data_IF_691673232507
#
_entry.id   IF_691673232507
#
_cell.length_a   1.000
_cell.length_b   1.000
_cell.length_c   1.000
_cell.angle_alpha   90.00
_cell.angle_beta   90.00
_cell.angle_gamma   90.00
#
_symmetry.space_group_name_H-M   'P 1'
#
loop_
_entity.id
_entity.type
_entity.pdbx_description
1 polymer ?
#
# COMPACT_ATOMS: atom_id res chain seq x y z
N UNK A 1 2.72 2.60 18.14
CA UNK A 1 3.72 3.12 16.40
C UNK A 1 3.89 1.74 15.41
N UNK A 2 3.31 1.29 14.60
CA UNK A 2 3.78 0.19 13.55
C UNK A 2 5.12 0.33 12.98
N UNK A 3 5.61 1.19 12.99
CA UNK A 3 7.30 1.84 11.91
C UNK A 3 8.15 1.29 13.03
N UNK A 4 7.56 1.66 14.54
CA UNK A 4 8.41 0.97 15.49
C UNK A 4 8.47 -0.21 15.89
N UNK A 5 7.49 -1.11 16.06
CA UNK A 5 6.89 -1.94 16.19
C UNK A 5 8.07 -3.68 15.27
N UNK A 6 7.68 -2.80 14.16
CA UNK A 6 8.19 -4.10 13.03
C UNK A 6 9.63 -3.70 12.43
N UNK A 7 10.31 -2.82 12.67
CA UNK A 7 11.95 -2.42 12.33
C UNK A 7 12.85 -3.44 13.18
N UNK A 8 12.64 -4.01 14.31
CA UNK A 8 13.29 -4.79 14.42
C UNK A 8 13.45 -6.07 13.58
N UNK A 9 11.99 -7.13 13.40
CA UNK A 9 11.40 -8.03 12.66
C UNK A 9 11.76 -7.52 11.41
N UNK A 10 11.99 -6.98 10.95
CA UNK A 10 11.92 -6.46 9.22
C UNK A 10 13.54 -6.53 9.32
N UNK A 11 14.23 -6.29 10.35
CA UNK A 11 15.68 -5.62 10.35
C UNK A 11 16.67 -7.57 10.34
N UNK A 12 15.66 -8.16 11.61
CA UNK A 12 16.66 -10.02 11.40
C UNK A 12 15.87 -10.54 10.31
N UNK A 13 15.00 -10.65 9.42
CA UNK A 13 14.27 -11.25 8.54
C UNK A 13 15.11 -10.57 7.21
N UNK A 14 15.79 -9.76 6.59
CA UNK A 14 16.20 -9.06 5.81
C UNK A 14 17.80 -9.01 5.42
N UNK A 15 18.27 -10.35 6.83
CA UNK A 15 19.84 -10.34 6.94
C UNK A 15 20.99 -8.68 7.13
N UNK A 16 21.93 -9.31 7.05
CA UNK A 16 23.16 -8.34 7.07
C UNK A 16 23.39 -7.43 5.36
N UNK A 17 23.38 -7.98 4.86
CA UNK A 17 23.86 -7.87 3.49
C UNK A 17 22.78 -6.40 2.72
N UNK A 18 21.45 -6.48 3.54
CA UNK A 18 20.21 -4.79 2.83
C UNK A 18 20.26 -4.09 3.82
N UNK A 19 20.75 -3.06 3.85
CA UNK A 19 20.11 -2.14 4.72
C UNK A 19 18.96 -1.56 5.23
N UNK A 20 18.39 -1.28 5.79
CA UNK A 20 17.19 -0.74 6.17
C UNK A 20 17.12 0.27 6.68
N UNK A 21 16.31 1.23 5.86
CA UNK A 21 16.25 2.76 6.53
C UNK A 21 14.52 2.52 7.12
N UNK A 22 14.25 2.53 7.97
CA UNK A 22 12.49 3.36 8.21
C UNK A 22 12.99 4.54 9.15
N UNK A 23 11.52 5.26 8.75
CA UNK A 23 11.37 7.02 8.88
C UNK A 23 9.97 7.11 8.70
N UNK A 24 9.39 8.02 9.40
CA UNK A 24 8.29 8.55 9.67
C UNK A 24 8.24 10.08 9.70
N UNK A 25 7.56 10.78 9.08
CA UNK A 25 7.80 12.31 9.35
C UNK A 25 7.17 12.69 10.70
N UNK A 26 7.13 13.53 11.80
CA UNK A 26 7.73 14.07 12.92
C UNK A 26 6.16 14.18 13.40
N UNK A 27 4.66 14.31 12.76
CA UNK A 27 3.51 14.29 13.09
C UNK A 27 3.39 12.80 13.29
N UNK A 28 2.44 12.48 14.51
CA UNK A 28 2.16 11.02 14.34
C UNK A 28 0.86 11.06 13.42
N UNK A 29 0.90 9.63 12.89
CA UNK A 29 -0.45 9.62 11.99
C UNK A 29 -0.92 8.19 12.25
N UNK A 30 -2.41 8.42 12.42
CA UNK A 30 -3.23 7.64 12.70
C UNK A 30 -4.05 7.02 11.99
N UNK A 31 -4.13 5.57 11.86
CA UNK A 31 -5.16 5.04 10.78
C UNK A 31 -6.23 4.15 11.32
N UNK A 32 -6.87 3.69 11.03
CA UNK A 32 -7.99 2.31 11.64
C UNK A 32 -7.66 1.32 10.85
N UNK A 33 -7.00 0.44 10.98
CA UNK A 33 -6.37 -0.75 10.57
C UNK A 33 -5.95 -1.84 11.97
N UNK A 34 -5.95 -3.02 11.53
CA UNK A 34 -5.36 -3.90 11.79
C UNK A 34 -3.78 -3.98 11.96
N UNK A 35 -3.30 -3.44 13.12
CA UNK A 35 -1.91 -3.47 12.90
C UNK A 35 -0.97 -4.86 12.52
N UNK A 36 -1.34 -6.00 13.28
CA UNK A 36 -0.84 -7.35 12.69
C UNK A 36 -1.13 -7.43 11.36
N UNK A 37 -2.31 -7.35 10.28
CA UNK A 37 -1.78 -7.52 9.25
C UNK A 37 -1.07 -6.08 8.19
N UNK A 38 -1.44 -5.23 8.80
CA UNK A 38 -0.56 -4.21 8.49
C UNK A 38 0.95 -4.54 8.58
N UNK A 39 1.70 -5.45 9.89
CA UNK A 39 2.64 -5.55 9.83
C UNK A 39 3.14 -6.63 8.87
N UNK A 40 1.91 -7.67 8.24
CA UNK A 40 2.13 -8.95 7.37
C UNK A 40 2.56 -8.53 6.21
N UNK A 41 1.70 -7.09 5.65
CA UNK A 41 1.95 -6.37 4.44
C UNK A 41 3.37 -6.33 4.45
N UNK A 42 3.97 -4.89 5.75
CA UNK A 42 5.20 -4.85 5.53
C UNK A 42 6.52 -6.02 5.02
N UNK A 43 6.38 -7.07 5.98
CA UNK A 43 6.74 -8.26 6.02
C UNK A 43 6.68 -8.98 4.72
N UNK A 44 5.65 -8.71 3.88
CA UNK A 44 6.09 -9.79 2.88
C UNK A 44 6.49 -8.76 1.53
N UNK A 45 6.65 -7.20 2.01
CA UNK A 45 7.07 -6.39 1.16
C UNK A 45 8.50 -6.50 0.96
N UNK A 46 8.96 -6.80 2.66
CA UNK A 46 10.37 -6.51 3.00
C UNK A 46 11.37 -8.03 2.32
N UNK A 47 10.15 -9.13 2.27
CA UNK A 47 10.66 -10.14 2.29
C UNK A 47 10.80 -10.22 0.53
N UNK A 48 10.12 -9.93 -0.10
CA UNK A 48 10.47 -9.45 -1.92
C UNK A 48 11.28 -8.50 -2.22
N UNK A 49 11.64 -7.58 -1.38
CA UNK A 49 12.41 -6.85 -1.63
C UNK A 49 13.91 -7.30 -1.17
N UNK A 50 13.86 -8.07 -0.18
CA UNK A 50 15.65 -8.90 -0.12
C UNK A 50 15.66 -9.87 -1.04
N UNK A 51 14.71 -10.58 -1.31
CA UNK A 51 14.87 -11.54 -2.77
C UNK A 51 15.41 -11.04 -3.99
N UNK A 52 14.78 -9.49 -3.95
CA UNK A 52 15.42 -8.70 -5.51
C UNK A 52 16.79 -8.20 -5.72
N UNK A 53 17.10 -8.35 -3.99
CA UNK A 53 18.87 -7.69 -3.90
C UNK A 53 19.87 -8.99 -3.21
N UNK A 54 19.71 -10.19 -4.26
CA UNK A 54 20.79 -10.60 -3.58
C UNK A 54 22.20 -10.68 -2.97
N UNK A 55 22.78 -9.44 -3.99
CA UNK A 55 23.91 -8.64 -3.55
C UNK A 55 24.12 -7.81 -2.56
N UNK A 56 23.13 -7.72 -1.85
CA UNK A 56 22.33 -6.56 -1.17
C UNK A 56 22.41 -5.21 -1.18
N UNK A 57 22.18 -4.63 -1.07
CA UNK A 57 21.11 -2.51 -1.17
C UNK A 57 20.56 -2.33 0.07
N UNK A 58 19.81 -1.13 -0.43
CA UNK A 58 18.85 -0.40 0.84
C UNK A 58 17.34 -0.69 0.65
N UNK A 59 16.60 -1.42 1.42
CA UNK A 59 15.33 -1.44 1.71
C UNK A 59 14.98 -0.10 2.56
N UNK A 60 14.52 0.87 1.88
CA UNK A 60 13.72 1.96 2.35
C UNK A 60 12.38 1.91 2.93
N UNK A 61 11.61 2.31 3.94
CA UNK A 61 10.27 2.40 4.25
C UNK A 61 10.34 3.70 4.97
N UNK A 62 8.98 4.09 4.43
CA UNK A 62 8.65 5.71 4.91
C UNK A 62 7.44 6.12 5.10
N UNK A 63 7.03 6.88 5.93
CA UNK A 63 5.71 7.06 6.21
C UNK A 63 4.97 8.60 6.30
N UNK A 64 4.30 8.91 5.59
CA UNK A 64 3.71 10.58 5.12
C UNK A 64 2.63 10.30 5.57
N UNK A 65 1.91 11.99 5.05
CA UNK A 65 0.30 11.88 5.06
C UNK A 65 0.37 12.98 3.85
N UNK A 66 -0.66 12.14 2.51
CA UNK A 66 -0.52 12.99 1.29
C UNK A 66 -2.44 13.26 1.20
N UNK A 67 -2.59 14.59 0.36
CA UNK A 67 -4.14 15.11 0.21
C UNK A 67 -4.28 14.35 -1.05
N UNK A 68 -5.12 13.82 -1.32
CA UNK A 68 -5.79 13.07 -2.92
C UNK A 68 -7.02 14.30 -3.47
N UNK A 69 -6.38 14.69 -4.69
CA UNK A 69 -7.72 15.14 -4.87
C UNK A 69 -8.65 14.28 -5.81
N UNK A 70 -9.82 14.94 -6.09
CA UNK A 70 -10.37 14.34 -7.18
C UNK A 70 -10.06 13.30 -7.70
N UNK A 71 -9.05 14.51 -8.98
CA UNK A 71 -8.40 13.89 -10.60
C UNK A 71 -7.75 12.92 -10.23
N UNK A 72 -6.87 12.56 -8.70
CA UNK A 72 -6.50 11.78 -8.69
C UNK A 72 -6.92 10.45 -8.35
N UNK A 73 -8.03 10.43 -8.04
CA UNK A 73 -9.05 9.40 -7.29
C UNK A 73 -9.68 8.53 -8.55
N UNK A 74 -9.69 9.62 -9.63
CA UNK A 74 -10.58 8.96 -10.74
C UNK A 74 -9.73 7.85 -11.92
N UNK A 75 -8.34 8.37 -11.84
CA UNK A 75 -7.41 7.65 -12.37
C UNK A 75 -7.21 5.95 -11.30
N UNK A 76 -7.67 5.85 -9.98
CA UNK A 76 -7.62 4.78 -9.25
C UNK A 76 -8.71 4.16 -9.29
N UNK A 77 -9.95 4.20 -9.42
CA UNK A 77 -11.22 3.53 -9.40
C UNK A 77 -12.20 3.52 -8.36
N UNK A 78 -11.41 3.39 -7.49
CA UNK A 78 -12.73 3.77 -6.01
C UNK A 78 -11.75 4.70 -4.99
N UNK A 79 -10.52 5.25 -4.90
CA UNK A 79 -10.48 6.53 -4.05
C UNK A 79 -11.33 7.21 -4.20
N UNK A 80 -11.62 8.16 -2.38
CA UNK A 80 -12.44 9.42 -2.65
C UNK A 80 -10.99 10.37 -2.18
N UNK A 81 -11.53 11.46 -2.52
CA UNK A 81 -10.81 12.84 -1.82
C UNK A 81 -10.79 12.82 -0.64
N UNK A 82 -9.63 13.36 -0.07
CA UNK A 82 -8.93 13.48 1.12
C UNK A 82 -7.87 12.76 1.99
N UNK A 83 -7.77 12.93 2.86
CA UNK A 83 -6.19 12.39 3.48
C UNK A 83 -5.94 10.77 3.88
N UNK A 84 -4.59 11.16 3.63
CA UNK A 84 -4.48 9.49 3.60
C UNK A 84 -2.77 9.25 4.28
N UNK A 85 -2.60 8.09 4.86
CA UNK A 85 -1.41 7.78 5.20
C UNK A 85 -0.82 7.23 4.09
N UNK A 86 0.60 7.71 4.22
CA UNK A 86 1.12 7.21 2.89
C UNK A 86 2.30 6.56 3.12
N UNK A 87 2.58 5.20 3.59
CA UNK A 87 3.23 3.91 3.18
C UNK A 87 4.10 3.94 2.13
N UNK A 88 5.55 4.35 1.69
CA UNK A 88 6.35 4.03 0.41
C UNK A 88 7.39 3.19 1.38
N UNK A 89 7.58 1.92 0.34
CA UNK A 89 8.20 0.95 0.30
C UNK A 89 9.11 0.81 -0.86
N UNK A 90 10.35 0.94 -0.67
CA UNK A 90 11.22 1.16 -2.00
C UNK A 90 12.27 0.08 -2.05
N UNK A 91 12.78 -0.73 -2.63
CA UNK A 91 14.45 -1.27 -2.94
C UNK A 91 14.88 -0.99 -3.90
N UNK A 92 16.23 -1.03 -3.78
CA UNK A 92 17.32 -1.00 -5.15
C UNK A 92 17.26 -2.44 -5.53
N UNK A 93 16.24 -2.70 -5.55
CA UNK A 93 16.68 -4.75 -6.37
C UNK A 93 16.56 -4.69 -7.95
N UNK A 94 16.50 -5.79 -8.74
CA UNK A 94 16.60 -5.85 -10.04
C UNK A 94 15.41 -5.09 -10.57
N UNK A 95 14.35 -4.99 -10.18
CA UNK A 95 12.96 -4.34 -10.41
C UNK A 95 12.33 -4.87 -11.28
N UNK A 96 11.13 -4.84 -12.08
CA UNK A 96 10.44 -5.70 -12.74
C UNK A 96 10.03 -4.76 -13.96
N UNK A 97 9.96 -5.39 -15.18
CA UNK A 97 9.52 -4.77 -16.28
C UNK A 97 7.76 -4.97 -16.32
N UNK A 98 6.58 -4.06 -17.32
CA UNK A 98 5.81 -3.82 -17.54
C UNK A 98 4.91 -4.96 -17.60
N UNK A 99 5.29 -6.36 -17.94
CA UNK A 99 4.63 -7.68 -18.53
C UNK A 99 4.33 -8.42 -17.29
N UNK A 100 5.42 -8.33 -15.93
CA UNK A 100 5.48 -8.60 -14.73
C UNK A 100 4.71 -7.53 -14.01
N UNK A 101 4.68 -6.49 -13.80
CA UNK A 101 4.56 -5.47 -12.79
C UNK A 101 2.98 -5.71 -13.23
N UNK A 102 2.20 -5.81 -14.07
CA UNK A 102 0.85 -5.89 -14.38
C UNK A 102 0.23 -7.13 -13.48
N UNK A 103 0.95 -7.90 -13.64
CA UNK A 103 1.02 -9.31 -12.95
C UNK A 103 0.95 -9.91 -11.37
N UNK A 104 1.50 -8.70 -10.75
CA UNK A 104 2.36 -9.25 -9.56
C UNK A 104 1.16 -9.10 -8.64
N UNK A 105 -0.25 -8.83 -8.81
CA UNK A 105 -0.94 -8.96 -7.92
C UNK A 105 -2.03 -10.33 -8.00
N UNK A 106 -1.64 -11.12 -9.26
CA UNK A 106 -2.25 -12.37 -9.61
C UNK A 106 -1.87 -13.57 -8.38
N UNK A 107 -2.87 -13.95 -7.78
CA UNK A 107 -2.89 -15.43 -7.07
C UNK A 107 -1.94 -16.38 -7.95
N UNK A 108 -0.60 -17.00 -7.19
CA UNK A 108 0.41 -18.04 -7.69
C UNK A 108 0.80 -17.22 -8.83
N UNK A 109 1.07 -16.38 -9.26
CA UNK A 109 1.61 -15.84 -10.05
C UNK A 109 3.20 -15.64 -9.52
N UNK A 110 4.65 -15.46 -9.89
CA UNK A 110 5.90 -15.93 -9.26
C UNK A 110 6.89 -15.94 -10.38
N UNK A 111 7.77 -14.64 -10.56
CA UNK A 111 9.17 -14.99 -11.57
C UNK A 111 10.00 -15.89 -10.79
N UNK A 112 9.78 -16.33 -9.65
CA UNK A 112 10.42 -16.94 -8.45
C UNK A 112 11.09 -18.76 -9.35
N UNK A 113 12.31 -18.83 -9.26
CA UNK A 113 11.74 -20.68 -9.09
C UNK A 113 11.15 -21.86 -8.54
N UNK A 114 10.55 -22.70 -8.94
CA UNK A 114 9.88 -23.49 -8.48
C UNK A 114 9.95 -23.72 -7.17
N UNK A 115 9.15 -23.65 -6.25
CA UNK A 115 9.54 -24.51 -4.63
C UNK A 115 9.95 -22.85 -3.97
N UNK A 116 10.14 -21.48 -4.23
CA UNK A 116 11.22 -20.87 -3.80
C UNK A 116 10.14 -19.53 -3.77
N UNK A 117 9.14 -19.81 -4.68
CA UNK A 117 8.04 -18.54 -4.17
C UNK A 117 6.73 -19.46 -3.85
N UNK A 118 5.42 -18.76 -3.09
CA UNK A 118 4.12 -19.47 -3.32
C UNK A 118 3.52 -18.59 -4.40
N UNK A 119 3.53 -17.19 -4.78
CA UNK A 119 2.94 -16.54 -5.55
C UNK A 119 1.53 -15.39 -4.67
N UNK A 120 1.67 -15.87 -3.23
CA UNK A 120 0.57 -14.96 -3.20
C UNK A 120 0.91 -14.35 -1.79
N UNK A 121 2.07 -13.67 -1.80
CA UNK A 121 2.60 -12.58 -0.88
C UNK A 121 2.01 -11.47 -1.28
N UNK A 122 2.15 -10.65 -2.86
CA UNK A 122 1.45 -9.77 -3.20
C UNK A 122 0.51 -9.67 -3.34
N UNK A 123 -0.58 -11.21 -3.63
CA UNK A 123 -1.67 -11.04 -3.43
C UNK A 123 -2.72 -10.55 -2.26
N UNK A 124 -2.16 -11.06 -1.43
CA UNK A 124 -2.42 -10.98 -0.05
C UNK A 124 -2.02 -9.69 0.63
N UNK A 125 -0.76 -9.16 0.43
CA UNK A 125 -1.03 -7.51 0.24
C UNK A 125 -2.08 -6.96 -0.13
N UNK A 126 -2.28 -6.90 -1.66
CA UNK A 126 -3.67 -6.32 -2.00
C UNK A 126 -4.54 -6.36 -1.31
N UNK A 127 -5.20 -7.59 -1.38
CA UNK A 127 -6.61 -8.03 -0.32
C UNK A 127 -6.55 -7.40 1.01
N UNK A 128 -5.21 -6.96 1.84
CA UNK A 128 -4.88 -6.66 3.08
C UNK A 128 -5.36 -5.24 3.21
N UNK A 129 -4.88 -4.43 1.57
CA UNK A 129 -4.74 -3.23 1.74
C UNK A 129 -6.19 -3.02 1.18
N UNK A 130 -7.10 -3.35 0.46
CA UNK A 130 -8.39 -3.13 -0.29
C UNK A 130 -9.53 -3.37 1.07
N UNK A 131 -8.82 -4.12 1.94
CA UNK A 131 -9.97 -4.31 3.39
C UNK A 131 -9.67 -3.20 4.50
N UNK A 132 -9.30 -2.55 3.88
CA UNK A 132 -8.69 -1.20 5.13
C UNK A 132 -9.44 0.02 4.08
N UNK A 133 -9.58 -0.17 2.87
CA UNK A 133 -10.17 1.04 1.95
C UNK A 133 -9.13 1.52 1.61
N UNK A 134 -7.97 1.23 1.35
CA UNK A 134 -6.35 1.54 0.70
C UNK A 134 -6.51 0.89 -0.36
N UNK A 135 -5.51 1.66 -1.25
CA UNK A 135 -4.90 1.18 -2.19
C UNK A 135 -3.40 1.54 -2.28
N UNK A 136 -3.04 0.55 -3.63
CA UNK A 136 -1.68 0.48 -3.61
C UNK A 136 -1.14 0.91 -5.30
N UNK A 137 -0.17 1.94 -5.13
CA UNK A 137 0.50 1.89 -6.33
C UNK A 137 1.96 1.81 -6.50
N UNK A 138 2.65 0.91 -7.98
CA UNK A 138 3.48 0.49 -7.49
C UNK A 138 4.38 0.56 -9.17
N UNK A 139 5.65 1.10 -9.00
CA UNK A 139 6.89 2.07 -9.64
C UNK A 139 7.81 1.15 -10.07
N UNK A 140 8.15 0.03 -10.74
CA UNK A 140 9.11 -0.51 -11.14
C UNK A 140 9.90 -0.34 -12.31
N UNK A 141 11.06 -0.54 -12.64
CA UNK A 141 11.47 -0.49 -13.79
C UNK A 141 13.30 -1.67 -13.91
N UNK A 142 13.17 -2.38 -14.73
CA UNK A 142 14.58 -3.38 -14.99
C UNK A 142 15.93 -2.69 -14.42
N UNK A 143 16.30 -3.32 -13.41
CA UNK A 143 17.73 -2.56 -12.83
C UNK A 143 18.15 -1.12 -11.99
N UNK A 144 16.64 -1.03 -11.80
CA UNK A 144 16.22 0.38 -11.27
C UNK A 144 15.31 0.21 -9.31
N UNK A 145 15.04 -1.15 -9.34
CA UNK A 145 14.35 -1.70 -8.36
C UNK A 145 12.84 -1.19 -8.24
N UNK A 146 12.45 -1.18 -7.30
CA UNK A 146 10.76 -1.38 -7.18
C UNK A 146 10.22 -0.51 -5.66
N UNK A 147 8.96 0.22 -6.35
CA UNK A 147 8.64 1.06 -5.09
C UNK A 147 7.06 0.77 -5.00
N UNK A 148 6.40 0.05 -3.61
CA UNK A 148 5.48 0.29 -3.66
C UNK A 148 4.82 1.66 -2.49
N UNK A 149 3.55 1.82 -2.62
CA UNK A 149 3.07 3.19 -2.24
C UNK A 149 1.92 2.89 -1.91
N UNK A 150 1.55 2.23 -0.47
CA UNK A 150 0.08 2.38 0.40
C UNK A 150 -0.46 3.36 1.11
N UNK A 151 -1.62 3.32 0.81
CA UNK A 151 -2.35 4.88 0.85
C UNK A 151 -3.95 3.82 1.79
N UNK A 152 -3.68 4.22 2.93
CA UNK A 152 -5.06 4.05 3.76
C UNK A 152 -5.43 5.21 4.43
N UNK A 153 -6.70 5.30 4.37
CA UNK A 153 -7.54 6.72 4.80
C UNK A 153 -7.06 6.88 6.57
N UNK A 154 -6.79 7.86 6.87
CA UNK A 154 -6.84 8.36 7.91
C UNK A 154 -7.59 8.27 9.15
N UNK A 155 -7.88 8.02 10.49
CA UNK A 155 -8.51 7.87 11.25
C UNK A 155 -8.79 9.11 11.95
N UNK A 156 -10.01 10.08 11.65
CA UNK A 156 -10.44 11.20 11.75
C UNK A 156 -11.58 11.78 11.25
N UNK A 157 -12.24 12.35 11.99
CA UNK A 157 -14.17 12.88 11.57
C UNK A 157 -13.65 13.24 10.48
N UNK A 158 -14.72 12.64 9.84
CA UNK A 158 -14.76 12.82 7.99
C UNK A 158 -15.62 14.41 7.93
N UNK A 159 -14.74 15.12 7.99
CA UNK A 159 -15.61 16.75 8.22
C UNK A 159 -15.76 16.55 6.05
N UNK A 160 -16.65 15.99 5.62
CA UNK A 160 -17.77 16.03 4.60
C UNK A 160 -18.79 15.21 5.11
N UNK A 161 -19.94 15.70 5.83
CA UNK A 161 -21.39 15.06 5.35
C UNK A 161 -21.43 15.07 3.84
N UNK A 162 -21.95 13.67 3.96
CA UNK A 162 -22.41 13.56 2.30
C UNK A 162 -23.68 14.27 2.24
N UNK A 163 -23.78 14.97 1.09
CA UNK A 163 -25.26 15.82 1.08
C UNK A 163 -26.10 14.63 0.74
N UNK A 164 -27.11 14.29 1.73
CA UNK A 164 -28.37 13.65 2.44
C UNK A 164 -28.90 14.23 1.01
N UNK A 165 -29.04 13.59 -0.03
CA UNK A 165 -30.01 13.64 -1.56
C UNK A 165 -31.34 13.54 -0.70
N UNK A 166 -31.86 14.62 -0.23
CA UNK A 166 -33.25 14.30 0.18
C UNK A 166 -34.40 13.87 -0.83
N UNK A 167 -35.48 13.00 -1.02
CA UNK A 167 -36.57 12.47 -1.96
C UNK A 167 -36.87 13.66 -2.13
N UNK A 168 -36.76 14.27 -3.27
CA UNK A 168 -37.90 15.10 -3.61
C UNK A 168 -39.24 14.82 -3.54
N UNK A 169 -39.99 14.97 -2.62
CA UNK A 169 -41.61 14.78 -2.65
C UNK A 169 -42.04 15.48 -4.29
N UNK A 170 -42.50 14.00 -5.00
CA UNK A 170 -43.05 14.45 -5.97
C UNK A 170 -44.61 14.84 -5.06
N UNK A 171 -44.91 16.18 -5.79
CA UNK A 171 -45.72 16.51 -5.49
C UNK A 171 -47.04 16.02 -6.85
N UNK A 172 -47.86 14.94 -6.01
CA UNK A 172 -49.53 14.76 -6.77
C UNK A 172 -50.14 15.87 -7.42
N UNK A 173 -50.25 15.71 -8.85
CA UNK A 173 -51.29 17.33 -9.00
C UNK A 173 -52.89 16.62 -8.77
N UNK A 174 -53.67 17.38 -7.61
CA UNK A 174 -54.51 17.18 -7.45
C UNK A 174 -55.74 17.34 -8.80
N UNK A 175 -56.47 16.15 -8.98
CA UNK A 175 -57.48 16.39 -9.59
C UNK A 175 -58.47 16.34 -9.16
N UNK A 176 -59.50 17.91 -9.67
CA UNK A 176 -61.05 18.29 -9.43
C UNK A 176 -61.84 17.52 -10.98
#
# INVERSE_FOLDING_TARGET
>A
DIMSSVKPLLSMMIGKNVELSVSCRDTPITILADGGLLEQVLVNLASNARDAMPEGGLLSIYGDVVEMTDEFTHSHGTAHAGRYALITVADRGHGMDEATRTRIFEPFFTTKEVGRGTGLGLAMVYGIIKQHNGFLDVTSKPGEGTTFRIYLPLAGPSLVPFPEETPEATASPAWQ
#
